data_IF_339469596822
#
_entry.id   IF_339469596822
#
_cell.length_a   1.000
_cell.length_b   1.000
_cell.length_c   1.000
_cell.angle_alpha   90.00
_cell.angle_beta   90.00
_cell.angle_gamma   90.00
#
_symmetry.space_group_name_H-M   'P 1'
#
loop_
_entity.id
_entity.type
_entity.pdbx_description
1 polymer ?
#
# COMPACT_ATOMS: atom_id res chain seq x y z
N UNK A 1 7.96 21.21 18.16
CA UNK A 1 8.05 19.75 17.66
C UNK A 1 9.03 18.78 18.40
N UNK A 2 8.15 17.54 18.45
CA UNK A 2 8.72 16.31 18.87
C UNK A 2 10.64 16.47 18.27
N UNK A 3 11.43 16.55 18.97
CA UNK A 3 12.72 16.44 18.69
C UNK A 3 13.02 15.24 17.83
N UNK A 4 12.21 13.86 17.96
CA UNK A 4 12.39 12.35 17.38
C UNK A 4 11.70 13.08 15.40
N UNK A 5 10.56 14.14 15.84
CA UNK A 5 10.25 14.03 14.74
C UNK A 5 10.71 15.09 13.46
N UNK A 6 11.39 15.84 13.73
CA UNK A 6 12.73 17.23 13.41
C UNK A 6 13.70 16.22 12.69
N UNK A 7 14.39 15.54 13.51
CA UNK A 7 15.55 14.10 13.26
C UNK A 7 14.79 13.58 11.79
N UNK A 8 13.54 13.07 12.02
CA UNK A 8 13.28 12.17 11.10
C UNK A 8 13.03 13.24 9.42
N UNK A 9 12.57 14.33 9.76
CA UNK A 9 12.19 15.29 8.65
C UNK A 9 13.44 15.62 8.00
N UNK A 10 14.85 15.94 8.60
CA UNK A 10 15.80 16.30 8.06
C UNK A 10 16.49 15.37 7.28
N UNK A 11 16.53 14.06 8.24
CA UNK A 11 17.16 12.62 7.24
C UNK A 11 16.50 12.38 6.04
N UNK A 12 15.15 12.42 6.19
CA UNK A 12 14.36 11.82 4.80
C UNK A 12 14.29 13.65 4.04
N UNK A 13 14.21 14.30 4.08
CA UNK A 13 14.58 15.61 3.23
C UNK A 13 16.14 15.29 1.94
N UNK A 14 17.07 15.00 2.64
CA UNK A 14 18.03 14.85 2.15
C UNK A 14 18.26 13.58 1.19
N UNK A 15 17.42 12.98 0.83
CA UNK A 15 17.11 11.64 0.31
C UNK A 15 16.26 12.22 -1.12
N UNK A 16 15.72 13.23 -1.21
CA UNK A 16 14.21 14.00 -2.19
C UNK A 16 15.20 13.44 -3.46
N UNK A 17 14.68 12.83 -4.48
CA UNK A 17 15.12 12.67 -5.76
C UNK A 17 16.40 11.19 -5.75
N UNK A 18 16.46 10.41 -4.66
CA UNK A 18 17.43 9.69 -5.26
C UNK A 18 16.01 8.01 -5.49
N UNK A 19 17.01 7.36 -6.26
CA UNK A 19 15.82 6.07 -6.48
C UNK A 19 15.95 4.86 -5.70
N UNK A 20 15.16 4.72 -5.10
CA UNK A 20 14.81 3.28 -4.48
C UNK A 20 15.16 2.18 -4.98
N UNK A 21 15.85 1.21 -4.65
CA UNK A 21 15.73 0.06 -5.29
C UNK A 21 14.43 -0.31 -5.49
N UNK A 22 14.16 -1.73 -6.38
CA UNK A 22 12.26 -2.34 -6.36
C UNK A 22 12.69 -3.00 -5.09
N UNK A 23 11.71 -3.42 -4.28
CA UNK A 23 11.62 -4.50 -3.63
C UNK A 23 11.20 -5.77 -4.33
N UNK A 24 11.22 -6.96 -3.28
CA UNK A 24 10.81 -8.49 -3.93
C UNK A 24 9.05 -8.59 -4.24
N UNK A 25 9.37 -8.90 -5.43
CA UNK A 25 7.78 -9.43 -5.83
C UNK A 25 6.82 -9.94 -4.41
N UNK A 26 5.57 -9.97 -4.38
CA UNK A 26 4.90 -10.32 -3.64
C UNK A 26 3.54 -10.75 -4.68
N UNK A 27 2.74 -12.16 -4.28
CA UNK A 27 1.56 -12.88 -4.43
C UNK A 27 0.53 -11.69 -3.98
N UNK A 28 -0.49 -11.26 -4.82
CA UNK A 28 -1.85 -10.69 -4.29
C UNK A 28 -2.62 -11.96 -4.89
N UNK A 29 -3.15 -12.21 -3.67
CA UNK A 29 -4.64 -13.39 -2.93
C UNK A 29 -5.68 -12.74 -3.33
N UNK A 30 -6.89 -13.55 -3.88
CA UNK A 30 -8.05 -13.08 -3.62
C UNK A 30 -8.50 -12.84 -1.64
N UNK A 31 -7.85 -13.49 -1.30
CA UNK A 31 -8.03 -13.15 -0.09
C UNK A 31 -8.10 -11.71 0.49
N UNK A 32 -6.56 -10.99 0.11
CA UNK A 32 -6.06 -10.00 0.35
C UNK A 32 -6.98 -8.96 -0.44
N UNK A 33 -7.72 -9.27 -1.57
CA UNK A 33 -8.34 -8.25 -1.99
C UNK A 33 -9.97 -8.18 -1.34
N UNK A 34 -10.42 -9.30 -1.25
CA UNK A 34 -11.79 -9.31 0.05
C UNK A 34 -11.39 -8.78 1.43
N UNK A 35 -9.94 -8.86 2.38
CA UNK A 35 -10.06 -8.32 3.43
C UNK A 35 -9.52 -6.72 3.26
N UNK A 36 -9.02 -6.21 2.34
CA UNK A 36 -9.42 -4.53 1.54
C UNK A 36 -10.51 -4.66 1.50
N UNK A 37 -11.56 -4.97 0.69
CA UNK A 37 -12.82 -4.47 0.48
C UNK A 37 -13.52 -4.37 1.98
N UNK A 38 -13.28 -5.15 2.79
CA UNK A 38 -14.05 -5.39 4.29
C UNK A 38 -13.82 -4.17 4.77
N UNK A 39 -12.31 -3.93 5.14
CA UNK A 39 -11.83 -2.62 5.90
C UNK A 39 -11.94 -1.36 5.14
N UNK A 40 -12.25 -1.34 3.81
CA UNK A 40 -12.35 -0.15 3.20
C UNK A 40 -14.62 0.36 2.84
N UNK A 41 -15.09 -0.74 3.14
CA UNK A 41 -16.27 -1.29 2.74
C UNK A 41 -16.57 -1.19 0.93
N UNK A 42 -15.56 -1.16 0.32
CA UNK A 42 -15.77 -1.68 -0.97
C UNK A 42 -15.92 -3.06 -1.42
N UNK A 43 -17.10 -3.17 -1.37
CA UNK A 43 -17.30 -4.32 -2.19
C UNK A 43 -17.55 -4.46 -3.17
N UNK A 44 -17.39 -3.31 -4.19
CA UNK A 44 -17.80 -3.52 -5.52
C UNK A 44 -17.43 -5.07 -6.27
N UNK A 45 -18.36 -5.36 -7.29
CA UNK A 45 -18.27 -6.81 -7.77
C UNK A 45 -16.79 -7.24 -8.99
N UNK A 46 -16.31 -6.10 -9.51
CA UNK A 46 -15.21 -6.42 -9.85
C UNK A 46 -13.95 -6.93 -8.62
N UNK A 47 -14.01 -6.51 -7.44
CA UNK A 47 -13.15 -7.08 -6.40
C UNK A 47 -13.20 -8.65 -5.74
N UNK A 48 -14.98 -8.50 -5.58
CA UNK A 48 -15.51 -9.77 -4.72
C UNK A 48 -15.97 -10.99 -5.64
N UNK A 49 -16.30 -11.07 -6.59
CA UNK A 49 -16.79 -11.79 -8.08
C UNK A 49 -16.66 -12.17 -8.69
N UNK A 50 -15.76 -13.51 -8.57
CA UNK A 50 -14.92 -13.68 -9.92
C UNK A 50 -15.42 -14.27 -11.13
N UNK A 51 -16.61 -14.62 -11.48
CA UNK A 51 -17.21 -15.19 -12.20
C UNK A 51 -17.90 -14.02 -12.79
N UNK A 52 -18.31 -12.87 -12.30
CA UNK A 52 -18.92 -11.57 -12.57
C UNK A 52 -17.52 -10.86 -13.43
N UNK A 53 -16.22 -11.32 -12.75
CA UNK A 53 -15.21 -10.70 -13.13
C UNK A 53 -14.55 -11.11 -14.33
N UNK A 54 -14.63 -12.28 -14.96
CA UNK A 54 -14.19 -12.75 -15.72
C UNK A 54 -14.64 -12.18 -17.45
#
# INVERSE_FOLDING_TARGET
>A
MSDNLQNAYETLSTRIGESSAPTDWFEVTQDRINDFADVTMDHQWIHIDEDRSK
#
